data_IF_942711273910
#
_entry.id   IF_942711273910
#
_cell.length_a   1.000
_cell.length_b   1.000
_cell.length_c   1.000
_cell.angle_alpha   90.00
_cell.angle_beta   90.00
_cell.angle_gamma   90.00
#
_symmetry.space_group_name_H-M   'P 1'
#
loop_
_entity.id
_entity.type
_entity.pdbx_description
1 polymer ?
#
# COMPACT_ATOMS: atom_id res chain seq x y z
N UNK A 1 -11.00 3.60 4.95
CA UNK A 1 -11.24 5.01 4.56
C UNK A 1 -11.40 5.92 5.67
N UNK A 2 -11.89 6.20 6.63
CA UNK A 2 -12.13 7.51 7.99
C UNK A 2 -10.41 7.73 8.18
N UNK A 3 -9.64 6.67 8.53
CA UNK A 3 -8.11 7.34 8.74
C UNK A 3 -7.35 7.65 7.18
N UNK A 4 -7.68 7.77 5.98
CA UNK A 4 -7.13 8.26 5.02
C UNK A 4 -7.69 9.78 4.75
N UNK A 5 -8.67 10.17 5.03
CA UNK A 5 -9.41 11.45 5.12
C UNK A 5 -9.12 12.39 6.61
N UNK A 6 -8.62 11.44 8.03
CA UNK A 6 -8.86 11.90 8.66
C UNK A 6 -6.95 12.95 8.37
N UNK A 7 -6.27 11.81 7.92
CA UNK A 7 -4.33 11.51 7.58
C UNK A 7 -4.06 12.48 6.53
N UNK A 8 -5.06 13.09 5.63
CA UNK A 8 -4.59 13.34 4.52
C UNK A 8 -5.75 14.13 3.70
N UNK A 9 -6.97 14.27 4.32
CA UNK A 9 -8.10 15.14 4.10
C UNK A 9 -8.79 14.55 2.25
N UNK A 10 -8.34 13.59 1.92
CA UNK A 10 -8.38 12.92 0.59
C UNK A 10 -9.98 11.90 0.96
N UNK A 11 -11.14 12.38 0.70
CA UNK A 11 -12.44 11.50 0.49
C UNK A 11 -12.03 10.40 -0.65
N UNK A 12 -11.92 9.24 -0.43
CA UNK A 12 -11.38 8.16 -1.65
C UNK A 12 -12.53 7.13 -1.72
N UNK A 13 -12.53 6.80 -2.56
CA UNK A 13 -13.49 5.14 -2.93
C UNK A 13 -12.15 4.08 -3.30
N UNK A 14 -12.33 3.27 -2.29
CA UNK A 14 -10.65 2.52 -2.14
C UNK A 14 -11.28 1.74 -3.32
N UNK A 15 -10.30 1.14 -3.90
CA UNK A 15 -10.50 -0.41 -5.30
C UNK A 15 -10.02 -1.49 -4.76
N UNK A 16 -10.04 -2.77 -4.31
CA UNK A 16 -9.31 -3.90 -3.72
C UNK A 16 -8.70 -4.05 -4.64
N UNK A 17 -7.40 -4.01 -4.87
CA UNK A 17 -6.46 -5.30 -5.35
C UNK A 17 -5.65 -6.17 -5.20
N UNK A 18 -5.46 -6.61 -3.99
CA UNK A 18 -5.23 -7.66 -4.01
C UNK A 18 -4.81 -7.87 -2.34
N UNK A 19 -4.16 -9.27 -2.16
CA UNK A 19 -3.80 -9.44 -0.44
C UNK A 19 -2.31 -10.05 -0.82
N UNK A 20 -1.68 -9.65 0.32
CA UNK A 20 -0.41 -9.77 1.07
C UNK A 20 -0.61 -10.85 2.15
N UNK A 21 0.45 -11.43 2.75
CA UNK A 21 0.15 -12.22 3.69
C UNK A 21 1.97 -12.71 4.17
N UNK A 22 1.79 -12.39 5.62
CA UNK A 22 2.98 -12.98 6.15
C UNK A 22 3.18 -14.04 7.32
N UNK A 23 3.45 -14.88 6.81
CA UNK A 23 3.31 -16.01 7.69
C UNK A 23 4.66 -16.58 8.35
N UNK A 24 4.68 -16.41 9.62
CA UNK A 24 5.98 -16.83 10.39
C UNK A 24 5.11 -17.91 11.60
N UNK A 25 6.06 -19.00 10.81
CA UNK A 25 5.40 -20.56 10.99
C UNK A 25 6.30 -21.01 12.97
N UNK A 26 7.40 -20.23 12.93
CA UNK A 26 8.25 -19.96 14.39
C UNK A 26 7.68 -19.78 15.49
N UNK A 27 6.34 -18.30 15.08
CA UNK A 27 5.69 -17.83 16.17
C UNK A 27 4.16 -18.23 16.27
N UNK A 28 3.66 -18.81 15.01
CA UNK A 28 2.30 -19.70 14.58
C UNK A 28 1.28 -18.42 14.95
N UNK A 29 2.37 -17.52 13.61
CA UNK A 29 1.37 -16.11 13.34
C UNK A 29 1.05 -16.03 12.32
N UNK A 30 0.40 -15.72 11.31
CA UNK A 30 0.17 -14.98 10.15
C UNK A 30 -0.25 -13.56 9.61
N UNK A 31 -0.17 -12.95 9.30
CA UNK A 31 -0.66 -11.69 9.26
C UNK A 31 -1.06 -11.41 7.80
N UNK A 32 -2.74 -10.90 7.47
CA UNK A 32 -3.05 -10.71 6.37
C UNK A 32 -3.87 -9.18 5.98
N UNK A 33 -3.11 -8.57 4.88
CA UNK A 33 -3.08 -7.15 4.20
C UNK A 33 -3.93 -7.17 3.19
N UNK A 34 -5.04 -6.15 3.15
CA UNK A 34 -5.85 -6.08 1.63
C UNK A 34 -5.05 -4.90 1.49
N UNK A 35 -4.74 -4.85 -0.08
CA UNK A 35 -4.41 -3.54 -0.89
C UNK A 35 -5.44 -2.88 -1.21
N UNK A 36 -5.33 -1.76 -1.17
CA UNK A 36 -6.62 -1.21 -2.09
C UNK A 36 -5.50 0.37 -2.79
N UNK A 37 -6.28 0.52 -3.98
CA UNK A 37 -6.07 1.90 -4.84
C UNK A 37 -7.39 2.57 -4.75
N UNK A 38 -7.07 4.26 -4.97
CA UNK A 38 -7.90 5.19 -5.19
C UNK A 38 -7.47 5.93 -5.78
N UNK A 39 -8.34 6.55 -6.68
CA UNK A 39 -7.94 8.05 -7.66
C UNK A 39 -8.66 8.90 -7.07
N UNK A 40 -7.83 9.73 -6.83
CA UNK A 40 -8.33 11.34 -6.15
C UNK A 40 -7.59 12.68 -7.23
N UNK A 41 -8.43 13.43 -7.20
CA UNK A 41 -8.20 15.04 -7.58
C UNK A 41 -6.91 15.59 -6.88
N UNK A 42 -5.97 15.56 -6.88
CA UNK A 42 -4.28 16.46 -6.20
C UNK A 42 -4.70 16.99 -5.45
N UNK A 43 -4.50 17.38 -4.42
CA UNK A 43 -5.00 18.88 -3.85
C UNK A 43 -3.87 18.72 -2.46
N UNK A 44 -3.39 19.97 -1.62
CA UNK A 44 -2.39 19.85 -0.76
C UNK A 44 -3.04 18.70 0.14
N UNK A 45 -1.46 18.23 0.76
CA UNK A 45 -1.71 17.55 1.83
C UNK A 45 -1.22 18.13 3.16
N UNK A 46 -0.64 17.16 3.88
CA UNK A 46 -0.14 17.31 5.56
C UNK A 46 1.01 17.52 4.89
N UNK A 47 2.26 18.52 5.64
CA UNK A 47 3.31 18.64 5.97
C UNK A 47 4.15 17.33 5.60
N UNK A 48 4.10 16.26 6.16
CA UNK A 48 4.62 15.49 5.93
C UNK A 48 4.23 13.99 4.75
N UNK A 49 3.10 14.70 4.16
CA UNK A 49 2.72 13.91 3.03
C UNK A 49 3.34 14.74 1.99
N UNK A 50 3.39 14.09 0.52
CA UNK A 50 3.79 14.58 -0.21
C UNK A 50 3.67 13.38 -1.80
N UNK A 51 3.31 14.06 -2.89
CA UNK A 51 3.09 13.35 -4.17
C UNK A 51 4.29 12.66 -5.10
N UNK A 52 4.04 11.69 -5.03
CA UNK A 52 5.35 11.09 -5.79
C UNK A 52 4.78 10.81 -7.49
N UNK A 53 6.07 10.41 -8.09
CA UNK A 53 5.50 10.22 -9.70
C UNK A 53 5.64 8.36 -9.40
N UNK A 54 5.14 7.63 -9.96
CA UNK A 54 5.25 6.12 -10.30
C UNK A 54 6.96 5.57 -10.06
N UNK A 55 6.97 6.23 -11.16
CA UNK A 55 8.64 6.40 -11.88
C UNK A 55 9.37 6.52 -10.51
N UNK A 56 9.31 7.33 -10.23
CA UNK A 56 10.38 7.87 -8.66
C UNK A 56 9.82 7.24 -7.48
N UNK A 57 8.54 6.66 -7.47
CA UNK A 57 8.36 5.62 -6.00
C UNK A 57 8.97 3.97 -6.29
N UNK A 58 8.91 3.66 -7.85
CA UNK A 58 9.74 2.51 -7.87
C UNK A 58 11.28 2.12 -8.04
N UNK A 59 11.85 3.59 -8.02
CA UNK A 59 13.17 3.89 -7.33
C UNK A 59 13.95 4.18 -6.55
N UNK A 60 12.92 4.42 -5.54
CA UNK A 60 13.43 4.17 -3.95
C UNK A 60 13.33 2.93 -3.26
N UNK A 61 14.29 2.98 -2.23
CA UNK A 61 13.81 2.06 -1.29
C UNK A 61 12.86 2.14 -0.13
N UNK A 62 12.06 1.80 0.11
CA UNK A 62 10.81 1.76 0.92
C UNK A 62 10.94 0.62 1.81
N UNK A 63 10.14 1.19 2.78
CA UNK A 63 9.83 0.34 4.10
C UNK A 63 9.62 -0.67 4.49
N UNK A 64 10.45 -1.54 4.87
CA UNK A 64 9.86 -2.97 4.64
C UNK A 64 9.77 -3.97 3.79
N UNK A 65 8.96 -4.52 3.62
CA UNK A 65 8.70 -5.35 2.36
C UNK A 65 7.51 -4.69 0.96
N UNK A 66 8.02 -3.16 1.69
CA UNK A 66 6.28 -2.34 0.63
C UNK A 66 7.07 -2.32 -0.69
N UNK A 67 8.07 -2.62 -0.88
CA UNK A 67 8.57 -2.48 -2.95
C UNK A 67 8.30 -3.43 -3.40
N UNK A 68 8.03 -5.18 -2.79
CA UNK A 68 7.83 -6.16 -3.18
C UNK A 68 6.21 -5.95 -3.43
N UNK A 69 5.48 -5.33 -2.66
CA UNK A 69 3.99 -4.98 -2.62
C UNK A 69 3.30 -4.32 -3.96
N UNK A 70 4.45 -3.28 -4.36
CA UNK A 70 4.05 -2.69 -5.45
C UNK A 70 3.60 -2.96 -6.72
N UNK A 71 3.69 -4.48 -7.29
CA UNK A 71 3.06 -5.25 -8.11
C UNK A 71 1.70 -5.24 -7.81
N UNK A 72 1.63 -5.33 -6.82
CA UNK A 72 -0.36 -5.57 -6.24
C UNK A 72 -0.87 -4.28 -6.61
N UNK A 73 -0.42 -2.65 -5.79
CA UNK A 73 -0.80 -1.94 -6.38
C UNK A 73 -1.07 -1.44 -7.55
N UNK A 74 0.03 -1.93 -8.91
CA UNK A 74 0.02 -1.86 -10.37
C UNK A 74 -0.56 -2.71 -11.35
N UNK A 75 -1.70 -3.70 -10.30
CA UNK A 75 -2.40 -4.96 -10.78
C UNK A 75 -1.45 -6.01 -11.54
N UNK A 76 -0.03 -6.02 -11.13
CA UNK A 76 0.22 -7.34 -12.00
C UNK A 76 0.39 -7.99 -11.25
N UNK A 77 0.06 -7.98 -9.69
CA UNK A 77 -0.25 -9.73 -9.10
C UNK A 77 -1.66 -9.37 -8.33
N UNK A 78 -1.98 -10.31 -7.73
CA UNK A 78 -3.35 -9.97 -6.72
C UNK A 78 -2.70 -11.01 -5.54
N UNK A 79 -1.83 -11.48 -5.41
CA UNK A 79 -2.00 -12.11 -4.23
C UNK A 79 -0.45 -12.06 -3.88
N UNK A 80 0.36 -11.97 -2.64
CA UNK A 80 2.08 -12.02 -2.38
C UNK A 80 1.51 -12.81 -1.00
N UNK A 81 2.91 -13.80 -1.09
CA UNK A 81 2.72 -15.01 -0.18
C UNK A 81 4.53 -14.30 0.36
N UNK A 82 4.77 -14.27 1.90
CA UNK A 82 5.89 -13.97 2.50
C UNK A 82 5.99 -15.01 3.85
N UNK A 83 7.54 -15.92 3.80
CA UNK A 83 7.03 -16.75 4.50
C UNK A 83 8.34 -16.13 5.40
N UNK A 84 8.32 -15.71 6.91
CA UNK A 84 8.96 -14.96 7.67
C UNK A 84 9.97 -15.01 9.07
#
# INVERSE_FOLDING_TARGET
>A
MREIEEETGLTVQPILQGTAEWNNLTKETRELAFLYTAKVNKQAVSKDLFWVKKSELEAQKLAGTLNELLPIFFGEEQQIYFEV
#
